data_IF_047547035065
#
_entry.id   IF_047547035065
#
_cell.length_a   1.000
_cell.length_b   1.000
_cell.length_c   1.000
_cell.angle_alpha   90.00
_cell.angle_beta   90.00
_cell.angle_gamma   90.00
#
_symmetry.space_group_name_H-M   'P 1'
#
loop_
_entity.id
_entity.type
_entity.pdbx_description
1 polymer ?
#
# COMPACT_ATOMS: atom_id res chain seq x y z
N UNK A 1 26.85 1.79 25.13
CA UNK A 1 26.46 0.42 25.84
C UNK A 1 25.38 0.00 24.23
N UNK A 2 26.04 -1.17 23.19
CA UNK A 2 25.36 -1.45 22.00
C UNK A 2 24.39 -2.63 22.68
N UNK A 3 23.57 -2.57 21.68
CA UNK A 3 22.10 -3.47 22.41
C UNK A 3 22.35 -4.57 21.37
N UNK A 4 22.54 -5.79 22.02
CA UNK A 4 22.59 -6.90 21.44
C UNK A 4 21.19 -7.28 20.23
N UNK A 5 21.76 -7.48 19.21
CA UNK A 5 20.96 -8.06 18.38
C UNK A 5 20.29 -9.48 18.69
N UNK A 6 18.79 -9.51 18.59
CA UNK A 6 18.12 -10.69 19.13
C UNK A 6 18.37 -12.26 17.71
N UNK A 7 18.55 -13.21 18.13
CA UNK A 7 18.96 -14.44 17.48
C UNK A 7 18.20 -15.56 17.28
N UNK A 8 17.31 -15.12 17.13
CA UNK A 8 16.37 -15.56 16.25
C UNK A 8 15.05 -15.56 15.25
N UNK A 9 15.66 -15.75 13.85
CA UNK A 9 14.63 -15.41 12.75
C UNK A 9 15.11 -14.23 11.38
N UNK A 10 16.07 -14.35 11.08
CA UNK A 10 16.39 -13.92 10.07
C UNK A 10 18.24 -13.67 9.67
N UNK A 11 18.57 -14.74 8.85
CA UNK A 11 19.41 -14.91 8.21
C UNK A 11 20.66 -13.48 7.83
N UNK A 12 21.41 -13.84 8.17
CA UNK A 12 22.52 -12.34 7.85
C UNK A 12 22.52 -11.78 6.33
N UNK A 13 21.99 -13.02 5.43
CA UNK A 13 22.09 -12.54 4.15
C UNK A 13 20.73 -11.51 3.78
N UNK A 14 20.02 -11.34 4.68
CA UNK A 14 18.81 -10.22 4.26
C UNK A 14 19.15 -8.58 4.29
N UNK A 15 19.92 -8.37 4.92
CA UNK A 15 20.38 -7.34 5.20
C UNK A 15 21.02 -7.14 4.10
N UNK A 16 22.13 -8.06 3.19
CA UNK A 16 23.14 -7.50 2.14
C UNK A 16 22.13 -7.17 0.71
N UNK A 17 21.09 -7.93 0.73
CA UNK A 17 20.25 -7.63 -0.51
C UNK A 17 19.32 -6.98 0.17
N UNK A 18 19.05 -6.12 1.30
CA UNK A 18 17.88 -5.45 1.33
C UNK A 18 18.39 -4.09 0.83
N UNK A 19 19.56 -4.12 0.39
CA UNK A 19 20.04 -2.79 -0.21
C UNK A 19 19.99 -2.53 -2.01
N UNK A 20 19.18 -3.71 -2.47
CA UNK A 20 18.91 -3.48 -3.84
C UNK A 20 17.15 -3.63 -3.58
N UNK A 21 16.89 -2.62 -2.37
CA UNK A 21 15.55 -2.58 -1.87
C UNK A 21 15.03 -1.26 -2.86
N UNK A 22 16.04 -0.34 -3.51
CA UNK A 22 15.53 0.62 -4.37
C UNK A 22 15.14 1.22 -5.04
N UNK A 23 14.26 -0.36 -5.78
CA UNK A 23 13.66 0.04 -7.27
C UNK A 23 12.29 -0.22 -7.26
N UNK A 24 11.15 0.21 -6.00
CA UNK A 24 10.06 1.11 -5.98
C UNK A 24 10.35 1.56 -5.13
N UNK A 25 9.84 3.65 -5.82
CA UNK A 25 9.70 4.64 -4.84
C UNK A 25 8.90 4.59 -3.46
N UNK A 26 8.52 4.90 -2.92
CA UNK A 26 7.68 5.05 -2.16
C UNK A 26 6.53 6.04 -2.32
N UNK A 27 5.20 5.60 -1.79
CA UNK A 27 4.22 6.49 -2.01
C UNK A 27 4.39 7.77 -2.20
N UNK A 28 4.90 8.46 -0.87
CA UNK A 28 5.76 9.98 -0.83
C UNK A 28 6.43 10.08 -1.30
N UNK A 29 7.63 9.77 -2.17
CA UNK A 29 8.27 9.70 -2.99
C UNK A 29 7.67 9.83 -5.06
N UNK A 30 6.71 9.04 -5.14
CA UNK A 30 5.91 8.71 -5.80
C UNK A 30 5.40 9.83 -6.37
N UNK A 31 4.65 10.31 -5.42
CA UNK A 31 3.73 11.62 -5.07
C UNK A 31 4.60 12.96 -4.99
N UNK A 32 5.85 13.20 -5.01
CA UNK A 32 6.30 14.49 -5.06
C UNK A 32 7.19 14.63 -6.52
N UNK A 33 7.40 12.94 -7.35
CA UNK A 33 7.75 13.23 -8.21
C UNK A 33 7.34 13.45 -9.38
N UNK A 34 5.82 13.12 -9.14
CA UNK A 34 4.53 13.72 -9.81
C UNK A 34 4.57 15.27 -9.71
N UNK A 35 4.64 15.61 -8.65
CA UNK A 35 4.87 17.12 -8.25
C UNK A 35 3.48 17.48 -7.36
N UNK A 36 3.22 16.84 -6.61
CA UNK A 36 2.06 16.32 -5.51
C UNK A 36 3.02 17.29 -4.17
N UNK A 37 2.54 17.83 -3.07
CA UNK A 37 3.00 18.34 -1.87
C UNK A 37 2.37 17.05 -1.07
N UNK A 38 3.34 16.88 -0.24
CA UNK A 38 3.11 15.88 0.70
C UNK A 38 3.76 16.64 2.13
N UNK A 39 2.95 17.07 3.13
CA UNK A 39 3.36 17.56 4.21
C UNK A 39 2.91 16.74 5.50
N UNK A 40 3.61 15.89 6.27
CA UNK A 40 3.54 14.68 7.18
C UNK A 40 2.46 13.55 6.45
N UNK A 41 1.79 13.44 6.46
CA UNK A 41 0.78 12.51 5.90
C UNK A 41 -0.41 13.30 5.36
N UNK A 42 -0.38 14.28 4.75
CA UNK A 42 -1.25 15.27 3.89
C UNK A 42 -0.73 15.47 2.94
N UNK A 43 -1.42 15.19 1.66
CA UNK A 43 -1.43 15.55 0.17
C UNK A 43 -1.93 16.48 -0.98
N UNK A 44 -1.42 17.40 -1.50
CA UNK A 44 -1.85 18.55 -1.87
C UNK A 44 -1.63 18.61 -3.29
N UNK A 45 -2.53 19.04 -3.83
CA UNK A 45 -2.34 19.24 -5.96
C UNK A 45 -2.27 20.94 -5.30
N UNK A 46 -1.65 21.80 -5.85
CA UNK A 46 -1.31 22.91 -5.22
C UNK A 46 -1.26 23.25 -3.98
N UNK A 47 -2.76 23.98 -3.34
CA UNK A 47 -3.21 24.52 -2.37
C UNK A 47 -4.21 23.34 -1.77
N UNK A 48 -4.98 22.58 -2.77
CA UNK A 48 -5.83 21.53 -2.29
C UNK A 48 -5.36 20.31 -1.48
N UNK A 49 -5.90 20.46 -0.04
CA UNK A 49 -5.94 18.71 0.34
C UNK A 49 -7.07 17.69 -0.72
N UNK A 50 -6.21 16.98 -1.48
CA UNK A 50 -6.77 16.10 -1.71
C UNK A 50 -6.88 14.94 -1.37
N UNK A 51 -6.15 14.41 0.22
CA UNK A 51 -6.13 12.72 0.79
C UNK A 51 -4.75 13.07 1.38
N UNK A 52 -4.72 11.16 2.13
CA UNK A 52 -3.77 11.69 2.94
C UNK A 52 -2.58 10.41 2.58
N UNK A 53 -1.46 10.42 2.63
CA UNK A 53 -0.69 9.37 2.58
C UNK A 53 -0.30 8.80 3.71
N UNK A 54 -1.03 7.65 4.46
CA UNK A 54 -0.64 6.81 5.56
C UNK A 54 -1.13 4.90 5.94
N UNK A 55 0.35 5.11 5.36
CA UNK A 55 0.79 3.23 5.74
C UNK A 55 0.50 2.70 7.36
N UNK A 56 0.72 1.39 7.78
CA UNK A 56 0.68 1.30 8.41
C UNK A 56 -0.40 1.97 10.14
N UNK A 57 0.74 1.78 10.81
CA UNK A 57 -0.64 2.51 12.04
C UNK A 57 -0.34 3.68 11.28
N UNK A 58 -0.14 4.68 11.03
CA UNK A 58 -1.20 6.26 10.56
C UNK A 58 -2.49 5.54 9.99
N UNK A 59 -2.77 4.49 9.13
CA UNK A 59 -4.11 4.84 8.74
C UNK A 59 -5.19 4.50 9.54
N UNK A 60 -5.14 4.16 11.03
CA UNK A 60 -5.89 3.72 11.93
C UNK A 60 -5.74 5.33 12.87
N UNK A 61 -4.55 6.22 13.21
CA UNK A 61 -4.48 6.70 14.03
C UNK A 61 -5.01 8.19 13.13
N UNK A 62 -4.62 8.48 12.08
CA UNK A 62 -4.87 9.53 11.40
C UNK A 62 -6.46 9.86 10.13
N UNK A 63 -6.44 8.69 10.02
CA UNK A 63 -8.09 8.37 8.78
C UNK A 63 -9.00 7.99 9.66
N UNK A 64 -8.86 6.33 10.12
CA UNK A 64 -10.10 5.94 11.02
C UNK A 64 -10.43 6.58 12.13
N UNK A 65 -9.82 6.83 13.38
CA UNK A 65 -9.83 7.47 14.60
C UNK A 65 -10.86 8.88 14.31
N UNK A 66 -9.67 9.73 13.32
CA UNK A 66 -9.93 11.02 13.13
C UNK A 66 -11.84 11.01 12.04
N UNK A 67 -12.29 9.90 11.73
CA UNK A 67 -13.49 9.35 11.26
C UNK A 67 -14.21 8.58 12.20
N UNK A 68 -14.04 8.55 13.53
CA UNK A 68 -14.79 8.22 14.31
C UNK A 68 -15.08 6.36 14.41
N UNK A 69 -13.81 5.99 13.72
CA UNK A 69 -13.92 4.46 13.72
C UNK A 69 -12.94 3.81 15.11
N UNK A 70 -13.67 3.07 15.59
CA UNK A 70 -12.65 2.15 16.58
C UNK A 70 -12.73 0.72 16.02
N UNK A 71 -11.55 0.63 15.12
CA UNK A 71 -11.05 -0.43 14.62
C UNK A 71 -11.89 -2.30 15.52
N UNK A 72 -11.84 -1.83 17.01
CA UNK A 72 -11.61 -3.10 17.51
C UNK A 72 -13.45 -3.09 17.39
N UNK A 73 -14.30 -2.69 17.33
CA UNK A 73 -15.58 -2.60 17.00
C UNK A 73 -16.16 -3.45 15.78
N UNK A 74 -15.12 -3.73 14.56
CA UNK A 74 -15.26 -4.55 13.80
C UNK A 74 -14.51 -5.71 13.30
N UNK A 75 -13.36 -5.51 14.08
CA UNK A 75 -11.65 -7.00 13.45
C UNK A 75 -11.33 -7.12 15.03
N UNK A 76 -10.70 -7.63 14.76
CA UNK A 76 -10.06 -8.89 16.10
C UNK A 76 -8.66 -8.46 15.69
N UNK A 77 -8.16 -7.90 15.22
CA UNK A 77 -6.92 -7.20 14.96
C UNK A 77 -6.63 -5.83 14.35
N UNK A 78 -5.91 -5.41 14.19
CA UNK A 78 -5.35 -4.03 13.53
C UNK A 78 -4.56 -5.14 11.93
N UNK A 79 -5.00 -4.84 10.65
CA UNK A 79 -4.40 -5.13 9.52
C UNK A 79 -3.77 -3.78 8.87
N UNK A 80 -2.84 -3.81 9.17
CA UNK A 80 -1.82 -2.27 8.92
C UNK A 80 -1.26 -3.10 7.54
N UNK A 81 -1.35 -1.57 6.92
CA UNK A 81 -0.77 -1.46 5.33
C UNK A 81 0.47 -1.31 5.32
N UNK A 82 1.40 -1.57 4.12
CA UNK A 82 2.14 -1.25 4.02
C UNK A 82 2.46 0.34 3.99
N UNK A 83 1.30 0.64 2.96
CA UNK A 83 1.11 1.93 2.40
C UNK A 83 -0.48 2.31 2.10
N UNK A 84 -0.51 3.30 2.18
CA UNK A 84 -2.50 3.40 2.01
C UNK A 84 -2.59 5.09 1.38
N UNK A 85 -3.03 5.37 0.56
CA UNK A 85 -3.21 6.41 0.08
C UNK A 85 -4.98 6.57 -0.01
N UNK A 86 -5.50 7.67 0.79
CA UNK A 86 -7.00 8.20 1.37
C UNK A 86 -7.29 9.06 0.16
N UNK A 87 -8.11 8.96 -0.49
CA UNK A 87 -8.29 9.84 -1.80
C UNK A 87 -9.84 10.37 -1.29
N UNK A 88 -9.82 11.28 -1.20
CA UNK A 88 -11.13 12.76 -0.92
C UNK A 88 -11.97 13.19 -2.01
N UNK A 89 -11.35 13.07 -2.79
CA UNK A 89 -12.22 13.90 -4.23
C UNK A 89 -12.88 12.22 -4.94
N UNK A 90 -12.76 11.00 -4.76
CA UNK A 90 -12.90 9.88 -5.55
C UNK A 90 -13.55 9.03 -4.20
N UNK A 91 -13.17 9.60 -2.59
CA UNK A 91 -13.88 8.73 -1.52
C UNK A 91 -13.71 7.49 -1.99
N UNK A 92 -11.94 7.19 -2.19
CA UNK A 92 -11.56 5.64 -2.25
C UNK A 92 -10.39 5.45 -1.04
N UNK A 93 -9.83 4.87 -0.46
CA UNK A 93 -8.82 4.13 0.41
C UNK A 93 -8.49 2.78 -0.41
N UNK A 94 -7.45 3.46 -1.11
CA UNK A 94 -6.48 2.44 -1.81
C UNK A 94 -5.29 2.09 -0.76
N UNK A 95 -5.28 0.56 -0.22
CA UNK A 95 -4.22 -0.10 0.51
C UNK A 95 -2.96 -0.77 -0.89
N UNK A 96 -2.08 -0.13 -0.11
CA UNK A 96 -0.77 -0.97 -1.09
C UNK A 96 0.19 -1.39 -0.32
N UNK A 97 0.36 -2.81 -0.73
CA UNK A 97 1.03 -3.81 -0.12
C UNK A 97 2.49 -4.03 -1.17
N UNK A 98 3.24 -3.97 -0.79
CA UNK A 98 4.81 -4.06 -1.46
C UNK A 98 5.00 -5.98 -1.24
N UNK A 99 5.52 -6.49 -2.40
CA UNK A 99 5.71 -7.70 -2.39
C UNK A 99 7.24 -8.03 -3.23
N UNK A 100 8.32 -8.36 -2.65
CA UNK A 100 9.44 -8.13 -3.43
C UNK A 100 10.00 -9.88 -2.57
N UNK A 101 10.74 -9.94 -4.11
CA UNK A 101 11.07 -11.55 -3.88
C UNK A 101 12.22 -12.08 -4.86
N UNK A 102 13.14 -12.77 -4.32
CA UNK A 102 14.42 -12.95 -5.14
C UNK A 102 14.87 -14.71 -5.33
N UNK A 103 14.02 -15.10 -4.32
CA UNK A 103 14.32 -16.70 -4.47
C UNK A 103 12.84 -17.11 -3.92
N UNK A 104 12.24 -18.08 -4.38
CA UNK A 104 11.16 -19.36 -4.01
C UNK A 104 10.99 -19.36 -1.95
N UNK A 105 9.92 -19.15 -1.68
CA UNK A 105 10.12 -19.22 -0.13
C UNK A 105 8.72 -18.91 0.03
N UNK A 106 8.05 -18.80 1.56
CA UNK A 106 6.50 -18.52 1.95
C UNK A 106 6.26 -17.45 1.66
N UNK A 107 6.21 -16.18 0.85
CA UNK A 107 6.04 -15.33 0.49
C UNK A 107 4.63 -16.00 -0.80
N UNK A 108 4.91 -16.67 -1.45
CA UNK A 108 4.35 -17.29 -2.50
C UNK A 108 3.01 -17.68 -2.10
N UNK A 109 2.71 -18.31 -0.86
CA UNK A 109 1.44 -18.94 0.08
C UNK A 109 0.48 -17.75 0.15
N UNK A 110 0.72 -16.60 0.10
CA UNK A 110 0.01 -15.51 0.92
C UNK A 110 -0.41 -14.80 0.21
N UNK A 111 -0.18 -14.58 -1.41
CA UNK A 111 -1.09 -13.67 -2.26
C UNK A 111 -2.66 -13.53 -2.32
N UNK A 112 -2.99 -14.98 -2.28
CA UNK A 112 -4.45 -15.12 -1.94
C UNK A 112 -4.78 -14.40 -1.36
N UNK A 113 -4.32 -13.86 0.52
CA UNK A 113 -5.15 -13.65 1.22
C UNK A 113 -5.35 -11.93 0.61
N UNK A 114 -4.93 -11.21 -0.21
CA UNK A 114 -6.13 -10.16 -0.71
C UNK A 114 -7.02 -10.05 -0.53
N UNK A 115 -8.35 -10.82 -0.82
CA UNK A 115 -9.30 -11.03 -0.78
C UNK A 115 -10.00 -11.06 0.89
N UNK A 116 -9.27 -11.85 1.50
CA UNK A 116 -9.45 -11.48 3.21
C UNK A 116 -9.66 -10.36 3.36
N UNK A 117 -8.19 -9.44 3.16
CA UNK A 117 -7.71 -8.09 3.34
C UNK A 117 -8.41 -7.01 3.45
N UNK A 118 -8.86 -6.86 1.74
CA UNK A 118 -9.75 -6.29 1.73
C UNK A 118 -10.96 -6.14 2.36
N UNK A 119 -11.23 -7.31 2.51
CA UNK A 119 -12.64 -7.47 2.71
C UNK A 119 -12.78 -6.70 4.46
N UNK A 120 -11.53 -6.94 4.98
CA UNK A 120 -11.61 -6.44 6.24
C UNK A 120 -11.30 -4.89 6.33
N UNK A 121 -10.72 -4.21 5.48
CA UNK A 121 -10.72 -3.19 5.32
C UNK A 121 -11.78 -2.53 4.83
N UNK A 122 -13.21 -2.91 3.71
CA UNK A 122 -14.42 -2.36 3.44
C UNK A 122 -14.90 -2.47 4.67
N UNK A 123 -14.94 -3.42 6.00
CA UNK A 123 -15.37 -3.64 7.17
C UNK A 123 -15.81 -1.97 8.21
N UNK A 124 -14.38 -1.62 8.09
CA UNK A 124 -13.80 -0.40 8.27
C UNK A 124 -14.02 0.97 7.69
N UNK A 125 -13.87 1.21 6.45
CA UNK A 125 -14.31 1.96 5.76
C UNK A 125 -15.72 2.43 5.18
N UNK A 126 -16.35 0.97 5.38
CA UNK A 126 -17.80 1.53 4.88
C UNK A 126 -18.73 1.67 5.56
N UNK A 127 -18.38 2.45 7.05
CA UNK A 127 -19.36 3.25 7.84
C UNK A 127 -19.54 5.02 7.40
N UNK A 128 -18.16 4.97 7.09
CA UNK A 128 -17.66 6.58 6.73
C UNK A 128 -17.90 6.37 5.42
N UNK A 129 -18.89 5.65 4.39
CA UNK A 129 -18.94 5.92 2.95
C UNK A 129 -17.21 6.09 2.49
N UNK A 130 -16.97 5.15 2.38
CA UNK A 130 -15.04 5.41 1.91
C UNK A 130 -15.24 3.59 1.14
N UNK A 131 -14.55 3.94 -0.26
CA UNK A 131 -14.54 2.72 -0.78
C UNK A 131 -13.66 2.03 -0.66
N UNK A 132 -12.90 0.92 -0.82
CA UNK A 132 -11.33 0.39 -0.67
C UNK A 132 -11.26 -0.66 -2.24
N UNK A 133 -9.90 0.19 -2.56
CA UNK A 133 -9.09 -0.86 -3.64
C UNK A 133 -8.08 -1.36 -3.03
N UNK A 134 -7.53 -2.46 -3.50
CA UNK A 134 -6.28 -3.19 -2.86
C UNK A 134 -5.48 -3.74 -4.03
N UNK A 135 -4.22 -3.39 -3.86
CA UNK A 135 -3.52 -3.09 -4.63
C UNK A 135 -2.19 -3.55 -4.48
N UNK A 136 -1.26 -4.79 -4.78
CA UNK A 136 0.05 -5.06 -4.94
C UNK A 136 0.68 -4.84 -5.67
N UNK A 137 1.86 -4.16 -5.11
CA UNK A 137 3.02 -3.81 -6.64
C UNK A 137 4.38 -4.64 -6.04
N UNK A 138 4.16 -5.36 -6.78
CA UNK A 138 5.28 -6.67 -7.63
C UNK A 138 6.37 -5.96 -7.79
N UNK A 139 7.55 -6.85 -7.83
CA UNK A 139 8.46 -6.91 -8.53
C UNK A 139 8.87 -7.87 -9.86
N UNK A 140 9.50 -7.87 -10.60
CA UNK A 140 9.54 -8.59 -11.82
C UNK A 140 9.77 -9.94 -11.22
N UNK A 141 10.06 -10.60 -10.10
CA UNK A 141 9.83 -11.93 -10.21
C UNK A 141 8.51 -12.88 -10.12
N UNK A 142 7.76 -11.96 -9.79
CA UNK A 142 5.77 -12.42 -9.72
C UNK A 142 5.51 -12.31 -11.48
N UNK A 143 6.19 -12.26 -12.53
CA UNK A 143 5.99 -12.34 -13.75
C UNK A 143 6.46 -13.78 -14.35
N UNK A 144 7.10 -14.40 -13.48
CA UNK A 144 7.25 -15.80 -13.85
C UNK A 144 6.37 -16.61 -14.21
N UNK A 145 5.70 -17.97 -15.17
CA UNK A 145 4.94 -18.73 -15.53
C UNK A 145 4.17 -19.07 -14.06
N UNK A 146 4.51 -19.91 -13.40
CA UNK A 146 4.31 -20.30 -11.96
C UNK A 146 3.02 -19.42 -10.90
N UNK A 147 2.89 -17.94 -11.52
CA UNK A 147 1.89 -17.47 -10.61
C UNK A 147 0.70 -17.08 -11.62
N UNK A 148 0.80 -17.36 -12.81
CA UNK A 148 -0.53 -17.01 -13.62
C UNK A 148 -2.04 -17.38 -12.92
N UNK A 149 -1.82 -18.59 -12.09
CA UNK A 149 -3.09 -18.93 -11.69
C UNK A 149 -3.97 -17.82 -10.26
N UNK A 150 -2.49 -17.29 -9.57
CA UNK A 150 -2.45 -16.72 -8.11
C UNK A 150 -2.79 -15.43 -9.13
N UNK A 151 -1.84 -14.50 -9.57
CA UNK A 151 -2.69 -13.71 -10.39
C UNK A 151 -3.81 -13.66 -10.95
N UNK A 152 -4.63 -14.32 -11.67
CA UNK A 152 -5.61 -14.38 -12.34
C UNK A 152 -6.64 -14.62 -11.26
N UNK A 153 -6.31 -15.25 -9.81
CA UNK A 153 -7.69 -15.16 -8.94
C UNK A 153 -7.28 -13.58 -8.17
N UNK A 154 -5.85 -13.35 -7.99
CA UNK A 154 -6.00 -11.60 -7.51
C UNK A 154 -6.84 -10.77 -8.15
N UNK A 155 -7.27 -11.02 -9.83
CA UNK A 155 -8.38 -10.16 -10.21
C UNK A 155 -10.08 -10.17 -10.07
N UNK A 156 -9.93 -11.45 -10.44
CA UNK A 156 -10.83 -12.12 -10.38
C UNK A 156 -11.84 -11.96 -8.36
N UNK A 157 -11.31 -11.66 -7.71
CA UNK A 157 -11.39 -10.99 -6.02
C UNK A 157 -11.69 -9.64 -5.98
N UNK A 158 -11.20 -8.90 -7.15
CA UNK A 158 -11.29 -7.58 -7.33
C UNK A 158 -10.28 -6.74 -6.69
N UNK A 159 -9.21 -7.68 -6.54
CA UNK A 159 -7.96 -7.07 -5.89
C UNK A 159 -6.88 -6.42 -7.34
N UNK A 160 -5.53 -6.18 -7.31
CA UNK A 160 -5.55 -5.62 -8.57
C UNK A 160 -3.61 -5.54 -8.39
N UNK A 161 -2.75 -5.49 -9.28
CA UNK A 161 -1.26 -5.76 -8.85
C UNK A 161 -1.10 -4.51 -10.30
N UNK A 162 0.47 -4.05 -9.41
CA UNK A 162 0.82 -3.36 -10.45
C UNK A 162 2.86 -3.68 -10.27
N UNK A 163 3.27 -3.35 -11.73
CA UNK A 163 4.74 -3.74 -11.05
C UNK A 163 5.95 -2.37 -11.24
N UNK A 164 7.09 -2.68 -10.32
CA UNK A 164 7.99 -1.89 -10.03
C UNK A 164 7.09 -0.36 -9.45
N UNK A 165 6.48 0.25 -9.55
CA UNK A 165 5.85 1.81 -9.08
C UNK A 165 4.15 2.23 -9.12
N UNK A 166 4.17 2.44 -8.51
CA UNK A 166 2.82 3.47 -7.65
C UNK A 166 2.21 3.81 -8.87
N UNK A 167 0.89 3.21 -9.17
CA UNK A 167 0.27 3.71 -10.03
C UNK A 167 -0.69 5.03 -10.23
N UNK A 168 0.04 5.77 -10.36
CA UNK A 168 -0.67 6.93 -9.75
C UNK A 168 -2.25 7.30 -9.98
N UNK A 169 -2.24 6.90 -11.48
CA UNK A 169 -3.91 7.06 -12.39
C UNK A 169 -4.30 6.58 -11.99
N UNK A 170 -4.32 4.96 -11.19
CA UNK A 170 -5.25 4.11 -10.78
C UNK A 170 -5.63 4.63 -9.21
N UNK A 171 -4.81 5.03 -8.69
CA UNK A 171 -5.01 6.23 -7.08
C UNK A 171 -6.09 7.23 -7.46
N UNK A 172 -6.75 7.31 -9.01
CA UNK A 172 -6.99 8.48 -9.30
C UNK A 172 -6.19 10.02 -8.98
N UNK A 173 -5.44 9.89 -9.36
CA UNK A 173 -4.66 10.94 -9.61
C UNK A 173 -4.00 11.05 -11.11
N UNK A 174 -4.24 12.45 -11.64
CA UNK A 174 -3.74 12.97 -13.00
C UNK A 174 -2.65 13.40 -12.70
N UNK A 175 -1.42 13.24 -13.46
CA UNK A 175 -0.02 13.88 -13.33
C UNK A 175 -0.43 15.65 -14.10
N UNK A 176 -0.09 15.68 -12.67
CA UNK A 176 0.25 17.50 -12.61
C UNK A 176 0.58 17.92 -13.64
N UNK A 177 -0.56 18.88 -14.55
CA UNK A 177 -0.08 19.54 -15.53
C UNK A 177 0.89 20.32 -16.10
N UNK A 178 2.17 20.06 -15.90
CA UNK A 178 3.34 20.87 -15.51
C UNK A 178 3.77 21.48 -16.50
N UNK A 179 3.12 22.31 -17.91
CA UNK A 179 2.58 22.62 -19.02
C UNK A 179 1.42 23.65 -19.06
N UNK A 180 0.97 24.17 -18.33
CA UNK A 180 0.11 25.64 -18.07
C UNK A 180 0.72 26.89 -17.68
N UNK A 181 1.17 27.40 -18.11
CA UNK A 181 2.09 28.94 -18.41
C UNK A 181 1.18 29.67 -19.86
#
# INVERSE_FOLDING_TARGET
>A
MSRKPNTFGGGARTNVNGLSFEQTTSLDDALKDAGYRVEEYEVYNKNDKIGLSVGKINFYNFFLKENGIDYSAFNSKQWRPDECFVNFKNRTVYIIEKKFQHCSGSVDEKLPNCDFKKKEYEKLCHPIDFKVEYLYIFNDWFTRPEYRDTLQYIKDVGCHYFYNKVPLGFLGLQEPNIYKL
#
